data_IF_791516112114
#
_entry.id   IF_791516112114
#
_cell.length_a   1.000
_cell.length_b   1.000
_cell.length_c   1.000
_cell.angle_alpha   90.00
_cell.angle_beta   90.00
_cell.angle_gamma   90.00
#
_symmetry.space_group_name_H-M   'P 1'
#
loop_
_entity.id
_entity.type
_entity.pdbx_description
1 polymer ?
#
# COMPACT_ATOMS: atom_id res chain seq x y z
N UNK A 1 33.90 16.19 -29.40
CA UNK A 1 33.50 14.43 -28.76
C UNK A 1 34.56 14.83 -28.01
N UNK A 2 34.40 15.09 -26.75
CA UNK A 2 35.50 15.02 -25.54
C UNK A 2 34.49 14.62 -24.24
N UNK A 3 33.86 13.32 -24.46
CA UNK A 3 33.20 12.59 -23.58
C UNK A 3 33.79 11.72 -22.05
N UNK A 4 35.28 11.59 -22.16
CA UNK A 4 36.03 10.79 -21.26
C UNK A 4 37.13 11.47 -19.91
N UNK A 5 36.99 12.92 -20.32
CA UNK A 5 38.25 13.86 -19.95
C UNK A 5 37.70 13.45 -18.17
N UNK A 6 36.77 13.37 -17.48
CA UNK A 6 37.17 12.69 -15.75
C UNK A 6 36.80 11.08 -16.21
N UNK A 7 37.23 10.46 -16.08
CA UNK A 7 37.41 8.85 -15.88
C UNK A 7 37.23 8.64 -13.99
N UNK A 8 37.40 9.66 -13.25
CA UNK A 8 37.36 9.83 -11.70
C UNK A 8 36.32 10.24 -11.01
N UNK A 9 35.15 10.79 -11.98
CA UNK A 9 34.04 11.35 -10.99
C UNK A 9 32.85 10.36 -11.83
N UNK A 10 31.87 9.75 -10.48
CA UNK A 10 30.64 9.26 -10.65
C UNK A 10 29.74 9.90 -12.16
N UNK A 11 29.74 9.12 -13.01
CA UNK A 11 28.70 9.76 -14.02
C UNK A 11 27.10 10.69 -13.63
N UNK A 12 27.29 12.00 -14.18
CA UNK A 12 26.00 12.09 -13.82
C UNK A 12 24.65 11.17 -13.19
N UNK A 13 24.35 10.61 -15.04
CA UNK A 13 23.23 9.79 -14.86
C UNK A 13 23.31 8.71 -13.21
N UNK A 14 24.05 8.23 -13.17
CA UNK A 14 24.07 7.50 -12.25
C UNK A 14 24.48 7.97 -10.55
N UNK A 15 25.09 9.25 -10.63
CA UNK A 15 24.32 10.04 -9.86
C UNK A 15 22.88 10.67 -9.60
N UNK A 16 22.61 10.51 -10.36
CA UNK A 16 20.97 11.11 -10.13
C UNK A 16 20.33 9.79 -9.69
N UNK A 17 20.73 8.46 -10.49
CA UNK A 17 20.02 7.35 -9.57
C UNK A 17 20.33 7.34 -7.85
N UNK A 18 21.69 7.03 -7.98
CA UNK A 18 22.00 6.87 -6.88
C UNK A 18 21.87 7.84 -5.31
N UNK A 19 20.88 9.02 -6.00
CA UNK A 19 20.20 10.18 -4.83
C UNK A 19 18.88 9.76 -5.20
N UNK A 20 18.26 9.67 -5.74
CA UNK A 20 17.11 9.15 -6.32
C UNK A 20 16.54 7.82 -5.22
N UNK A 21 17.34 6.99 -5.38
CA UNK A 21 17.16 5.69 -4.67
C UNK A 21 17.21 5.78 -2.83
N UNK A 22 18.08 6.50 -2.74
CA UNK A 22 18.55 7.15 -1.08
C UNK A 22 17.27 8.28 -0.76
N UNK A 23 16.94 9.36 -1.84
CA UNK A 23 15.55 9.80 -1.21
C UNK A 23 14.59 9.15 -1.50
N UNK A 24 14.19 7.57 -1.92
CA UNK A 24 13.03 6.99 -1.63
C UNK A 24 13.44 6.12 -0.63
N UNK A 25 14.51 5.53 -0.25
CA UNK A 25 14.71 4.56 1.11
C UNK A 25 14.83 5.91 2.08
N UNK A 26 15.05 7.02 2.02
CA UNK A 26 15.19 8.18 3.24
C UNK A 26 12.85 7.96 3.74
N UNK A 27 12.48 8.76 2.35
CA UNK A 27 11.05 8.63 2.44
C UNK A 27 10.37 7.47 3.28
N UNK A 28 10.73 6.13 2.81
CA UNK A 28 10.39 5.06 3.58
C UNK A 28 10.48 4.96 4.90
N UNK A 29 11.66 5.14 5.11
CA UNK A 29 12.21 4.96 6.65
C UNK A 29 11.41 6.36 7.51
N UNK A 30 11.29 7.15 6.92
CA UNK A 30 10.33 8.99 7.63
C UNK A 30 8.65 8.11 7.79
N UNK A 31 8.08 7.53 6.24
CA UNK A 31 6.88 7.20 6.44
C UNK A 31 6.51 6.27 7.78
N UNK A 32 7.31 4.88 7.52
CA UNK A 32 7.32 4.20 8.67
C UNK A 32 7.48 4.37 9.72
N UNK A 33 8.64 5.09 10.18
CA UNK A 33 8.82 5.63 11.18
C UNK A 33 7.28 6.92 12.38
N UNK A 34 7.06 7.72 10.95
CA UNK A 34 5.69 8.61 11.63
C UNK A 34 4.78 7.18 11.74
N UNK A 35 4.25 6.65 11.23
CA UNK A 35 3.02 5.34 11.34
C UNK A 35 3.22 4.79 12.31
N UNK A 36 4.86 4.25 12.66
CA UNK A 36 5.15 3.02 13.82
C UNK A 36 4.79 4.15 15.36
N UNK A 37 5.61 5.57 15.17
CA UNK A 37 4.95 6.39 16.06
C UNK A 37 3.88 6.63 16.30
N UNK A 38 2.66 6.70 15.48
CA UNK A 38 1.45 7.27 15.67
C UNK A 38 0.66 6.24 16.43
N UNK A 39 0.94 5.31 15.83
CA UNK A 39 0.29 3.48 16.06
C UNK A 39 0.77 3.35 17.33
N UNK A 40 2.00 3.57 17.81
CA UNK A 40 2.02 3.55 18.95
C UNK A 40 1.69 4.48 20.41
N UNK A 41 1.66 5.76 19.77
CA UNK A 41 0.36 6.88 20.56
C UNK A 41 -1.16 6.19 20.70
N UNK A 42 -1.72 5.60 19.94
CA UNK A 42 -3.45 5.34 19.70
C UNK A 42 -3.05 4.15 20.76
N UNK A 43 -1.91 3.21 20.37
CA UNK A 43 -1.67 1.68 21.54
C UNK A 43 -1.71 2.07 22.97
N UNK A 44 -1.15 3.45 23.39
CA UNK A 44 -0.71 4.14 24.30
C UNK A 44 -2.46 4.99 25.09
N UNK A 45 -3.02 5.07 24.18
CA UNK A 45 -4.44 6.24 24.56
C UNK A 45 -5.02 4.69 24.65
N UNK A 46 -5.03 4.08 24.14
CA UNK A 46 -6.13 2.64 24.40
C UNK A 46 -5.96 2.24 25.64
N UNK A 47 -4.53 1.95 26.19
CA UNK A 47 -4.24 1.24 27.41
C UNK A 47 -4.68 2.12 28.48
N UNK A 48 -4.44 3.48 28.17
CA UNK A 48 -4.60 4.36 29.27
C UNK A 48 -6.07 5.22 29.81
N UNK A 49 -6.54 4.72 28.55
CA UNK A 49 -8.13 5.06 28.60
C UNK A 49 -9.21 3.92 29.49
N UNK A 50 -8.40 2.50 28.91
CA UNK A 50 -9.01 1.26 29.47
C UNK A 50 -8.64 1.22 30.96
N UNK A 51 -7.35 1.18 31.37
CA UNK A 51 -6.92 1.24 32.38
C UNK A 51 -7.42 2.09 33.66
N UNK A 52 -7.91 3.46 33.02
CA UNK A 52 -8.43 4.58 34.32
C UNK A 52 -9.37 4.37 33.98
N UNK A 53 -10.25 3.23 32.84
CA UNK A 53 -12.19 3.20 33.00
C UNK A 53 -12.00 1.73 34.22
N UNK A 54 -10.99 1.61 34.46
CA UNK A 54 -10.66 0.11 35.36
C UNK A 54 -10.60 0.67 36.73
N UNK A 55 -9.83 1.98 37.14
CA UNK A 55 -9.47 2.50 37.79
C UNK A 55 -10.53 3.81 38.50
N UNK A 56 -11.30 4.46 37.25
CA UNK A 56 -12.46 5.60 37.74
C UNK A 56 -13.67 4.58 38.21
N UNK A 57 -14.05 3.08 38.13
CA UNK A 57 -14.84 2.30 38.56
C UNK A 57 -14.36 1.66 40.19
N UNK A 58 -13.25 2.31 40.31
CA UNK A 58 -12.69 2.69 42.00
C UNK A 58 -12.51 3.28 42.80
N UNK A 59 -12.08 4.59 42.15
CA UNK A 59 -11.68 5.91 42.84
C UNK A 59 -12.67 7.53 42.27
N UNK A 60 -13.94 7.87 43.03
CA UNK A 60 -14.29 8.88 42.72
C UNK A 60 -13.53 9.71 43.00
N UNK A 61 -12.72 10.82 42.03
CA UNK A 61 -12.50 12.50 42.48
C UNK A 61 -10.78 12.54 42.16
N UNK A 62 -10.37 12.62 40.71
CA UNK A 62 -9.35 13.23 40.64
C UNK A 62 -9.33 13.74 38.72
N UNK A 63 -9.28 14.72 38.55
CA UNK A 63 -8.76 15.10 37.23
C UNK A 63 -9.98 15.15 36.45
N UNK A 64 -11.01 16.34 36.25
CA UNK A 64 -11.60 17.13 35.70
C UNK A 64 -10.88 17.45 33.84
N UNK A 65 -9.71 17.90 33.87
CA UNK A 65 -9.36 18.79 32.60
C UNK A 65 -9.20 17.37 31.10
N UNK A 66 -8.23 16.49 31.84
CA UNK A 66 -8.04 15.43 31.09
C UNK A 66 -9.18 14.43 30.67
N UNK A 67 -9.76 14.23 31.55
CA UNK A 67 -11.32 13.67 31.49
C UNK A 67 -11.85 14.12 30.27
N UNK A 68 -11.97 15.33 30.28
CA UNK A 68 -12.43 16.24 29.09
C UNK A 68 -12.21 15.92 27.66
N UNK A 69 -10.94 15.68 27.62
CA UNK A 69 -10.19 15.12 26.13
C UNK A 69 -10.54 13.82 25.88
N UNK A 70 -10.37 12.83 27.07
CA UNK A 70 -10.62 11.50 27.11
C UNK A 70 -11.93 11.06 26.87
N UNK A 71 -13.12 11.92 27.86
CA UNK A 71 -14.49 11.48 27.44
C UNK A 71 -15.05 11.81 25.79
N UNK A 72 -14.38 12.89 25.41
CA UNK A 72 -14.90 12.98 23.87
C UNK A 72 -14.41 12.27 22.96
N UNK A 73 -13.53 11.25 23.17
CA UNK A 73 -12.59 10.07 22.57
C UNK A 73 -14.00 8.40 22.93
N UNK A 74 -14.75 8.63 21.96
CA UNK A 74 -15.88 7.50 22.02
C UNK A 74 -14.92 6.35 21.91
N UNK A 75 -14.44 5.23 22.53
CA UNK A 75 -13.81 4.83 23.18
C UNK A 75 -13.57 3.02 21.76
N UNK A 76 -15.18 2.88 21.14
CA UNK A 76 -15.48 2.34 20.03
C UNK A 76 -14.93 2.50 18.90
N UNK A 77 -14.23 3.65 18.70
CA UNK A 77 -13.54 4.03 17.55
C UNK A 77 -11.98 3.81 17.72
N UNK A 78 -11.02 3.66 18.55
CA UNK A 78 -9.95 2.76 19.28
C UNK A 78 -9.96 1.12 18.23
N UNK A 79 -9.20 1.15 17.48
CA UNK A 79 -9.47 -1.06 16.77
C UNK A 79 -8.71 -1.17 17.44
N UNK A 80 -9.22 -2.54 17.79
CA UNK A 80 -8.68 -3.86 18.24
C UNK A 80 -7.11 -3.53 18.88
N UNK A 81 -6.74 -3.71 20.03
CA UNK A 81 -5.24 -3.50 20.33
C UNK A 81 -4.30 -5.33 18.96
N UNK A 82 -4.80 -5.87 19.21
CA UNK A 82 -4.15 -6.97 18.56
C UNK A 82 -3.83 -6.60 17.41
N UNK A 83 -4.76 -6.16 16.57
CA UNK A 83 -4.69 -5.52 15.24
C UNK A 83 -3.59 -4.31 15.19
N UNK A 84 -3.53 -3.14 16.27
CA UNK A 84 -3.09 -2.28 16.00
C UNK A 84 -1.21 -2.71 16.94
N UNK A 85 -0.94 -3.84 17.35
CA UNK A 85 0.15 -4.27 17.97
C UNK A 85 0.54 -5.14 16.77
N UNK A 86 -0.03 -5.52 15.48
CA UNK A 86 0.36 -6.39 14.42
C UNK A 86 0.86 -5.79 13.17
N UNK A 87 0.03 -4.77 13.23
CA UNK A 87 0.56 -3.12 12.39
C UNK A 87 2.03 -2.72 12.46
N UNK A 88 1.93 -2.52 13.99
CA UNK A 88 3.02 -1.91 14.64
C UNK A 88 4.40 -3.01 14.51
N UNK A 89 4.58 -4.56 14.29
CA UNK A 89 5.09 -4.47 13.90
C UNK A 89 5.67 -4.68 12.45
N UNK A 90 4.38 -4.91 11.43
CA UNK A 90 4.53 -4.66 10.20
C UNK A 90 5.23 -3.44 9.77
N UNK A 91 5.28 -2.24 10.64
CA UNK A 91 5.87 -0.54 10.27
C UNK A 91 6.93 -0.65 10.98
N UNK A 92 7.22 -1.47 11.99
CA UNK A 92 8.85 -1.94 12.50
C UNK A 92 9.72 -2.48 11.33
N UNK A 93 9.64 -3.48 10.75
CA UNK A 93 9.79 -4.24 9.85
C UNK A 93 10.37 -3.49 8.44
N UNK A 94 9.30 -2.56 8.20
CA UNK A 94 9.32 -2.11 6.99
C UNK A 94 10.12 -1.01 7.58
N UNK A 95 10.45 -0.15 8.51
CA UNK A 95 11.94 0.66 9.24
C UNK A 95 12.84 0.14 8.99
N UNK A 96 13.02 -1.14 9.28
CA UNK A 96 14.74 -1.67 9.27
C UNK A 96 14.68 -1.68 8.09
N UNK A 97 13.79 -2.31 7.07
CA UNK A 97 14.39 -2.77 5.78
C UNK A 97 14.97 -1.39 5.03
N UNK A 98 13.93 -0.57 5.13
CA UNK A 98 14.21 1.13 4.64
C UNK A 98 15.85 1.29 5.31
N UNK A 99 16.41 1.01 6.46
CA UNK A 99 17.41 1.18 6.64
C UNK A 99 18.52 0.73 6.32
N UNK A 100 18.05 -1.00 6.24
CA UNK A 100 18.77 -1.97 5.52
C UNK A 100 19.08 -1.36 3.88
N UNK A 101 18.07 -0.70 3.02
CA UNK A 101 18.34 -0.56 1.76
C UNK A 101 19.36 0.35 1.98
N UNK A 102 19.22 1.64 2.59
CA UNK A 102 19.67 3.02 2.58
C UNK A 102 21.18 2.65 2.87
N UNK A 103 21.46 1.48 3.51
CA UNK A 103 22.77 1.36 3.91
C UNK A 103 23.59 0.79 2.90
N UNK A 104 23.16 -0.07 2.52
CA UNK A 104 23.97 -1.18 1.42
C UNK A 104 23.70 -0.27 0.13
N UNK A 105 22.63 0.79 -0.28
CA UNK A 105 22.93 1.59 -1.58
C UNK A 105 24.25 2.56 -0.86
N UNK A 106 24.38 3.21 -0.36
CA UNK A 106 25.69 3.62 0.40
C UNK A 106 26.87 2.65 0.12
N UNK A 107 26.74 1.38 0.33
CA UNK A 107 28.34 0.76 0.52
C UNK A 107 28.73 0.63 -1.23
N UNK A 108 27.52 0.22 -2.20
CA UNK A 108 27.70 0.02 -2.91
C UNK A 108 27.99 1.40 -4.02
N UNK A 109 27.23 2.59 -3.48
CA UNK A 109 27.66 3.93 -4.60
C UNK A 109 29.56 3.55 -4.13
N UNK A 110 30.14 3.79 -2.94
CA UNK A 110 31.45 3.78 -2.51
C UNK A 110 32.15 2.73 -3.21
N UNK A 111 31.88 1.00 -3.15
CA UNK A 111 32.48 0.32 -4.09
C UNK A 111 32.47 0.35 -5.48
N UNK A 112 31.28 1.42 -5.76
CA UNK A 112 31.70 1.78 -7.49
C UNK A 112 32.83 2.85 -7.64
N UNK A 113 32.81 3.76 -6.49
CA UNK A 113 33.34 5.12 -6.48
C UNK A 113 35.22 4.39 -7.03
N UNK A 114 35.20 2.91 -6.02
CA UNK A 114 36.38 2.20 -5.53
C UNK A 114 36.51 1.82 -7.46
N UNK A 115 36.11 1.16 -7.92
CA UNK A 115 36.15 0.81 -9.47
C UNK A 115 36.45 1.80 -10.18
N UNK A 116 35.91 2.64 -10.05
CA UNK A 116 36.00 3.57 -11.18
C UNK A 116 36.96 4.27 -11.19
N UNK A 117 37.94 4.76 -9.88
CA UNK A 117 39.42 5.09 -9.23
C UNK A 117 40.26 3.64 -10.58
N UNK A 118 40.04 2.51 -10.40
CA UNK A 118 41.11 1.14 -10.92
C UNK A 118 40.45 1.58 -12.30
N UNK A 119 40.25 2.13 -12.70
CA UNK A 119 39.91 2.06 -14.82
C UNK A 119 39.15 1.20 -15.14
N UNK A 120 37.75 0.58 -13.97
CA UNK A 120 36.72 -0.44 -14.21
C UNK A 120 35.58 -0.16 -14.24
N UNK A 121 35.57 -0.19 -15.74
CA UNK A 121 33.75 -0.07 -16.34
C UNK A 121 33.23 -0.77 -16.51
N UNK A 122 32.75 -1.52 -14.87
CA UNK A 122 31.87 -2.43 -14.82
C UNK A 122 30.49 -2.10 -14.44
N UNK A 123 29.09 -2.40 -15.12
CA UNK A 123 27.99 -2.13 -14.63
C UNK A 123 27.59 -2.48 -12.93
N UNK A 124 27.74 -1.55 -12.28
CA UNK A 124 27.70 -1.84 -10.77
C UNK A 124 25.89 -2.30 -10.39
N UNK A 125 26.23 -3.26 -9.39
CA UNK A 125 25.09 -3.70 -8.86
C UNK A 125 23.55 -3.38 -8.66
N UNK A 126 23.54 -2.10 -7.91
CA UNK A 126 22.41 -1.40 -7.78
C UNK A 126 21.66 -1.09 -9.34
N UNK A 127 22.57 -0.70 -10.37
CA UNK A 127 21.78 -0.39 -11.57
C UNK A 127 20.91 -2.04 -12.44
N UNK A 128 21.53 -3.59 -12.05
CA UNK A 128 21.32 -4.14 -12.47
C UNK A 128 19.56 -4.23 -11.38
N UNK A 129 19.78 -4.03 -10.36
CA UNK A 129 19.10 -4.02 -8.99
C UNK A 129 17.72 -3.05 -9.37
N UNK A 130 17.85 -1.93 -9.66
CA UNK A 130 17.24 -1.20 -10.43
C UNK A 130 16.44 -1.56 -11.78
N UNK A 131 17.09 -2.00 -12.39
CA UNK A 131 16.47 -2.42 -13.68
C UNK A 131 15.85 -3.81 -13.61
N UNK A 132 16.08 -4.98 -12.54
CA UNK A 132 15.47 -5.68 -12.42
C UNK A 132 14.02 -5.70 -11.66
N UNK A 133 14.35 -4.27 -11.08
CA UNK A 133 12.98 -3.95 -9.88
C UNK A 133 12.09 -3.05 -11.25
N UNK A 134 12.30 -2.30 -11.89
CA UNK A 134 11.94 -1.85 -13.40
C UNK A 134 11.05 -2.88 -13.89
N UNK A 135 11.11 -3.84 -14.15
CA UNK A 135 10.91 -4.73 -14.97
C UNK A 135 9.36 -5.70 -13.95
N UNK A 136 9.68 -5.81 -12.51
CA UNK A 136 9.12 -6.32 -11.48
C UNK A 136 7.99 -5.46 -11.14
N UNK A 137 8.31 -4.48 -11.15
CA UNK A 137 7.33 -3.40 -10.32
C UNK A 137 6.37 -2.86 -11.31
N UNK A 138 6.94 -2.91 -12.80
CA UNK A 138 5.58 -3.23 -13.76
C UNK A 138 4.55 -3.72 -13.50
N UNK A 139 5.24 -4.92 -13.87
CA UNK A 139 4.17 -6.01 -13.68
C UNK A 139 3.26 -6.19 -12.19
N UNK A 140 4.01 -6.11 -11.10
CA UNK A 140 2.87 -5.83 -9.79
C UNK A 140 2.37 -4.74 -9.77
N UNK A 141 2.49 -2.98 -10.00
CA UNK A 141 1.74 -2.57 -10.55
C UNK A 141 0.65 -2.54 -11.53
N UNK A 142 0.57 -3.25 -12.84
CA UNK A 142 -0.44 -3.66 -13.31
C UNK A 142 -1.41 -4.26 -12.77
N UNK A 143 -0.86 -5.67 -12.16
CA UNK A 143 -1.41 -6.56 -11.64
C UNK A 143 -2.62 -5.82 -10.33
N UNK A 144 -1.89 -5.12 -9.82
CA UNK A 144 -2.76 -4.35 -8.16
C UNK A 144 -3.45 -3.10 -9.15
N UNK A 145 -3.58 -2.32 -10.00
CA UNK A 145 -4.13 -1.66 -10.80
C UNK A 145 -5.42 -2.24 -11.08
N UNK A 146 -5.12 -3.29 -12.09
CA UNK A 146 -6.47 -4.17 -12.69
C UNK A 146 -7.21 -4.90 -11.45
N UNK A 147 -6.47 -5.23 -10.71
CA UNK A 147 -7.77 -6.18 -9.11
C UNK A 147 -8.51 -4.62 -8.62
N UNK A 148 -7.73 -3.65 -8.54
CA UNK A 148 -8.15 -2.34 -8.16
C UNK A 148 -9.76 -1.84 -9.35
N UNK A 149 -9.22 -1.82 -10.42
CA UNK A 149 -10.15 -1.50 -11.06
C UNK A 149 -11.08 -2.30 -11.28
N UNK A 150 -11.38 -3.76 -11.38
CA UNK A 150 -12.35 -4.87 -11.40
C UNK A 150 -13.23 -4.34 -10.08
N UNK A 151 -12.27 -4.65 -8.98
CA UNK A 151 -13.42 -4.52 -8.14
C UNK A 151 -13.96 -2.96 -7.93
N UNK A 152 -13.12 -1.73 -8.29
CA UNK A 152 -13.53 -0.34 -8.04
C UNK A 152 -15.44 -0.24 -8.99
N UNK A 153 -14.96 -0.71 -10.26
CA UNK A 153 -15.98 -0.75 -11.08
C UNK A 153 -16.91 -1.06 -10.35
N UNK A 154 -17.00 -3.01 -10.28
CA UNK A 154 -17.86 -3.64 -9.46
C UNK A 154 -18.71 -2.79 -8.45
N UNK A 155 -17.47 -2.08 -7.92
CA UNK A 155 -18.97 -0.75 -6.89
C UNK A 155 -19.32 0.12 -6.81
N UNK A 156 -18.59 0.64 -8.33
CA UNK A 156 -19.59 1.80 -8.61
C UNK A 156 -20.80 1.50 -9.08
N UNK A 157 -20.18 0.29 -9.90
CA UNK A 157 -21.95 -0.27 -10.79
C UNK A 157 -22.76 -0.28 -9.74
N UNK A 158 -22.71 -1.01 -8.66
CA UNK A 158 -23.15 -1.34 -7.22
C UNK A 158 -24.17 -0.32 -7.01
N UNK A 159 -23.12 0.57 -6.53
CA UNK A 159 -23.55 2.14 -5.97
C UNK A 159 -24.40 2.90 -7.18
N UNK A 160 -24.81 2.88 -8.18
CA UNK A 160 -24.96 3.69 -9.28
C UNK A 160 -26.15 2.73 -9.64
N UNK A 161 -26.40 1.77 -9.53
CA UNK A 161 -27.58 1.03 -9.22
C UNK A 161 -28.89 1.47 -8.15
N UNK A 162 -27.95 0.88 -6.81
CA UNK A 162 -28.96 0.96 -5.82
C UNK A 162 -29.10 2.88 -5.64
N UNK A 163 -28.47 3.48 -6.42
CA UNK A 163 -28.59 5.55 -6.36
C UNK A 163 -30.28 5.41 -7.17
N UNK A 164 -30.00 4.71 -7.91
CA UNK A 164 -31.00 4.79 -9.56
C UNK A 164 -32.52 4.15 -8.37
N UNK A 165 -32.34 3.10 -7.76
CA UNK A 165 -33.27 2.47 -7.06
C UNK A 165 -33.91 3.35 -6.50
N UNK A 166 -32.92 4.75 -5.48
CA UNK A 166 -33.23 5.22 -4.44
C UNK A 166 -34.75 6.42 -5.19
N UNK A 167 -34.02 6.62 -6.33
CA UNK A 167 -34.25 7.86 -7.08
C UNK A 167 -35.59 7.55 -7.62
N UNK A 168 -36.31 6.01 -7.58
CA UNK A 168 -37.27 6.01 -8.30
C UNK A 168 -38.32 5.23 -6.85
N UNK A 169 -38.12 5.58 -5.71
CA UNK A 169 -38.45 5.64 -4.23
C UNK A 169 -38.56 4.01 -3.92
N UNK A 170 -37.57 3.27 -4.78
CA UNK A 170 -37.99 1.37 -4.41
C UNK A 170 -36.81 1.21 -3.11
N UNK A 171 -36.94 1.81 -2.34
CA UNK A 171 -36.32 1.70 -0.92
C UNK A 171 -35.56 0.75 -0.26
N UNK A 172 -35.97 -0.12 -1.15
CA UNK A 172 -35.92 -1.73 -0.28
C UNK A 172 -34.78 -2.13 -1.42
N UNK A 173 -33.76 -2.87 -0.77
CA UNK A 173 -32.16 -3.13 -1.33
C UNK A 173 -32.33 -5.15 -1.28
N UNK A 174 -32.22 -5.62 -2.17
CA UNK A 174 -32.70 -6.67 -2.24
C UNK A 174 -31.27 -7.35 -3.22
N UNK A 175 -30.64 -8.36 -2.58
CA UNK A 175 -29.31 -8.91 -3.12
C UNK A 175 -29.84 -10.63 -3.41
N UNK A 176 -30.58 -10.88 -4.75
CA UNK A 176 -31.22 -11.81 -5.25
C UNK A 176 -32.52 -11.75 -4.55
N UNK A 177 -33.03 -12.64 -3.86
CA UNK A 177 -34.29 -12.86 -3.36
C UNK A 177 -34.21 -12.47 -1.83
N UNK A 178 -33.16 -12.07 -1.33
CA UNK A 178 -33.22 -11.55 0.07
C UNK A 178 -33.08 -9.94 0.18
N UNK A 179 -34.51 -9.57 1.09
CA UNK A 179 -33.99 -8.10 1.73
C UNK A 179 -33.20 -7.77 2.83
N UNK A 180 -32.52 -7.02 2.41
CA UNK A 180 -31.46 -6.66 3.26
C UNK A 180 -31.05 -5.11 3.96
N UNK A 181 -31.87 -4.12 3.32
CA UNK A 181 -32.07 -3.16 4.33
C UNK A 181 -32.59 -2.24 3.51
N UNK A 182 -33.09 -1.34 3.63
CA UNK A 182 -33.27 0.16 3.46
C UNK A 182 -32.00 1.28 2.42
N UNK A 183 -32.44 1.00 1.44
CA UNK A 183 -31.19 2.68 0.49
C UNK A 183 -31.56 3.68 1.04
N UNK A 184 -30.20 4.30 1.21
CA UNK A 184 -30.26 5.37 1.46
C UNK A 184 -29.64 6.63 0.72
N UNK A 185 -29.76 7.86 0.62
CA UNK A 185 -28.88 8.58 -0.70
C UNK A 185 -27.44 7.78 -0.54
N UNK A 186 -26.75 7.72 -1.58
CA UNK A 186 -25.29 7.19 -2.01
C UNK A 186 -24.76 7.86 -3.20
N UNK A 187 -25.35 9.18 -3.21
CA UNK A 187 -24.24 10.13 -4.20
C UNK A 187 -22.88 10.30 -3.55
N UNK A 188 -22.85 10.90 -2.50
CA UNK A 188 -21.39 10.67 -1.86
C UNK A 188 -20.43 9.87 -1.94
N UNK A 189 -21.16 8.44 -1.66
CA UNK A 189 -20.33 7.45 -1.56
C UNK A 189 -20.11 7.08 -3.51
N UNK A 190 -20.87 7.54 -4.22
CA UNK A 190 -20.55 7.33 -5.91
C UNK A 190 -19.39 8.28 -6.00
N UNK A 191 -19.37 9.37 -5.35
CA UNK A 191 -18.03 10.73 -5.87
C UNK A 191 -17.04 9.88 -5.34
N UNK A 192 -16.83 9.54 -4.05
CA UNK A 192 -15.66 9.36 -3.48
C UNK A 192 -14.98 8.38 -4.19
N UNK A 193 -15.67 7.26 -4.50
CA UNK A 193 -15.54 5.73 -5.15
C UNK A 193 -14.79 6.39 -6.54
N UNK A 194 -15.42 7.07 -7.22
CA UNK A 194 -15.28 7.42 -9.05
C UNK A 194 -13.51 8.32 -8.79
N UNK A 195 -13.76 9.16 -7.90
CA UNK A 195 -12.48 9.99 -7.71
C UNK A 195 -11.57 8.98 -7.13
N UNK A 196 -11.81 8.39 -6.53
CA UNK A 196 -10.65 7.15 -6.16
C UNK A 196 -9.98 6.44 -7.10
N UNK A 197 -11.05 5.85 -7.68
CA UNK A 197 -10.53 5.15 -9.09
C UNK A 197 -9.93 5.91 -10.23
N UNK A 198 -10.24 7.26 -10.39
CA UNK A 198 -9.48 8.06 -11.10
C UNK A 198 -8.15 7.98 -10.84
N UNK A 199 -8.06 8.74 -9.24
CA UNK A 199 -6.52 8.92 -8.72
C UNK A 199 -5.83 7.47 -8.90
N UNK A 200 -6.05 6.66 -8.75
CA UNK A 200 -5.13 5.42 -9.36
C UNK A 200 -5.00 4.97 -10.64
N UNK A 201 -5.53 5.37 -11.47
CA UNK A 201 -5.95 5.70 -12.99
C UNK A 201 -4.33 6.19 -13.55
N UNK A 202 -4.42 7.93 -13.09
CA UNK A 202 -3.55 8.36 -12.92
C UNK A 202 -2.28 8.21 -11.95
N UNK A 203 -1.99 7.68 -10.90
CA UNK A 203 -1.13 6.67 -10.10
C UNK A 203 -0.13 5.63 -11.30
N UNK A 204 -1.54 4.96 -11.84
CA UNK A 204 -1.07 4.04 -12.70
C UNK A 204 0.01 4.00 -13.63
N UNK A 205 -0.93 5.11 -14.45
CA UNK A 205 -0.02 5.92 -15.78
C UNK A 205 1.44 6.31 -15.12
N UNK A 206 1.04 7.21 -13.84
CA UNK A 206 2.68 7.56 -13.94
C UNK A 206 3.87 6.54 -13.07
N UNK A 207 3.05 5.53 -12.88
CA UNK A 207 4.39 4.46 -12.30
C UNK A 207 4.79 3.62 -13.89
N UNK A 208 3.72 3.39 -14.71
CA UNK A 208 4.30 2.99 -16.20
C UNK A 208 5.00 4.13 -17.08
N UNK A 209 5.16 4.95 -17.15
CA UNK A 209 5.99 5.80 -17.68
C UNK A 209 6.95 6.00 -17.03
N UNK A 210 7.02 5.72 -15.76
CA UNK A 210 8.72 5.71 -14.65
C UNK A 210 9.42 4.55 -14.84
N UNK A 211 9.10 3.52 -14.95
CA UNK A 211 9.46 2.61 -15.31
C UNK A 211 9.98 2.20 -16.68
N UNK A 212 9.30 2.55 -17.70
CA UNK A 212 9.51 2.52 -18.79
C UNK A 212 10.79 3.69 -19.17
N UNK A 213 10.86 4.48 -18.63
CA UNK A 213 11.77 5.64 -18.68
C UNK A 213 13.15 5.65 -18.00
N UNK A 214 12.79 4.89 -16.82
CA UNK A 214 14.11 4.12 -16.13
C UNK A 214 14.63 3.14 -16.64
N UNK A 215 14.15 2.47 -17.47
CA UNK A 215 14.55 0.98 -18.53
C UNK A 215 15.30 1.65 -19.78
N UNK A 216 14.82 2.72 -20.27
CA UNK A 216 15.05 2.80 -21.61
C UNK A 216 16.31 4.03 -21.36
N UNK A 217 16.61 4.75 -20.08
CA UNK A 217 17.63 5.47 -20.18
C UNK A 217 18.95 4.53 -19.86
N UNK A 218 18.42 3.24 -19.30
CA UNK A 218 19.36 2.38 -18.53
C UNK A 218 20.39 1.63 -19.21
N UNK A 219 19.37 1.18 -20.93
CA UNK A 219 19.65 0.87 -21.89
C UNK A 219 20.34 2.08 -22.91
N UNK A 220 20.16 2.94 -22.81
CA UNK A 220 20.54 4.09 -23.47
C UNK A 220 22.16 4.18 -23.43
N UNK A 221 22.30 4.23 -21.84
CA UNK A 221 23.92 4.67 -21.45
C UNK A 221 24.97 3.75 -21.54
N UNK A 222 24.46 2.48 -21.47
CA UNK A 222 25.49 0.91 -21.50
C UNK A 222 24.84 0.62 -23.05
N UNK A 223 24.43 1.17 -24.01
CA UNK A 223 24.46 0.90 -25.15
C UNK A 223 23.39 -0.70 -25.55
N UNK A 224 23.28 -1.28 -24.71
CA UNK A 224 23.04 -2.77 -24.63
C UNK A 224 22.25 -3.25 -23.44
N UNK A 225 21.22 -4.67 -23.60
CA UNK A 225 20.34 -4.67 -22.89
C UNK A 225 20.79 -5.44 -21.69
N UNK A 226 21.30 -4.75 -19.91
CA UNK A 226 21.66 -4.92 -19.27
C UNK A 226 21.43 -6.42 -18.88
N UNK A 227 20.29 -7.28 -19.72
CA UNK A 227 20.16 -8.70 -18.64
C UNK A 227 19.56 -8.95 -20.23
N UNK A 228 20.27 -10.81 -20.05
CA UNK A 228 19.88 -11.67 -21.07
C UNK A 228 18.23 -11.77 -21.40
N UNK A 229 17.69 -12.29 -23.01
CA UNK A 229 16.42 -12.71 -22.97
C UNK A 229 15.84 -13.45 -22.36
N UNK A 230 16.59 -14.67 -21.65
CA UNK A 230 15.68 -15.48 -21.16
C UNK A 230 15.44 -15.41 -19.73
N UNK A 231 16.38 -14.65 -18.68
CA UNK A 231 16.39 -13.57 -17.45
C UNK A 231 14.95 -13.33 -17.82
N UNK A 232 14.97 -12.15 -18.56
CA UNK A 232 13.74 -11.20 -18.87
C UNK A 232 12.32 -11.90 -18.63
N UNK A 233 12.25 -13.32 -19.48
CA UNK A 233 11.31 -14.13 -19.90
C UNK A 233 11.09 -14.72 -18.24
N UNK A 234 11.82 -15.40 -17.75
CA UNK A 234 12.12 -16.06 -16.07
C UNK A 234 11.83 -14.94 -15.56
N UNK A 235 12.16 -13.71 -14.69
CA UNK A 235 11.67 -12.60 -13.89
C UNK A 235 10.56 -12.38 -14.34
N UNK A 236 9.57 -12.23 -15.79
CA UNK A 236 8.29 -11.96 -16.07
C UNK A 236 7.53 -13.11 -15.75
N UNK A 237 7.67 -14.18 -16.24
CA UNK A 237 6.89 -15.53 -15.40
C UNK A 237 6.98 -15.42 -13.74
N UNK A 238 7.71 -15.38 -13.68
CA UNK A 238 8.03 -15.54 -12.09
C UNK A 238 7.19 -14.80 -11.64
N UNK A 239 7.19 -13.91 -11.87
CA UNK A 239 6.51 -12.32 -11.40
C UNK A 239 5.22 -12.53 -11.37
N UNK A 240 4.48 -12.79 -12.63
CA UNK A 240 3.10 -13.20 -13.00
C UNK A 240 2.60 -14.00 -12.29
N UNK A 241 3.25 -15.17 -11.97
CA UNK A 241 2.80 -16.36 -11.02
C UNK A 241 2.68 -15.91 -9.74
N UNK A 242 3.37 -14.96 -8.68
CA UNK A 242 3.21 -14.56 -7.46
C UNK A 242 2.35 -13.68 -7.40
N UNK A 243 1.95 -13.00 -8.34
CA UNK A 243 0.73 -11.59 -8.31
C UNK A 243 -0.49 -12.31 -8.66
N UNK A 244 -0.76 -13.56 -9.56
CA UNK A 244 -1.97 -14.46 -9.50
C UNK A 244 -2.17 -15.05 -8.39
N UNK A 245 -1.12 -15.20 -7.88
CA UNK A 245 -1.55 -16.14 -6.32
C UNK A 245 -1.74 -15.28 -5.46
N UNK A 246 -0.99 -14.28 -5.34
CA UNK A 246 -1.80 -12.98 -4.01
C UNK A 246 -3.03 -12.68 -4.41
N UNK A 247 -3.39 -12.31 -5.57
CA UNK A 247 -4.39 -11.87 -6.03
C UNK A 247 -5.30 -13.23 -6.19
N UNK A 248 -5.39 -14.42 -5.67
CA UNK A 248 -5.75 -15.31 -5.63
C UNK A 248 -6.65 -15.65 -4.15
N UNK A 249 -5.35 -15.64 -3.41
CA UNK A 249 -5.58 -15.76 -1.95
C UNK A 249 -6.52 -14.13 -1.43
N UNK A 250 -6.00 -13.51 -2.20
CA UNK A 250 -7.17 -11.93 -1.76
C UNK A 250 -8.37 -12.11 -1.75
N UNK A 251 -8.73 -12.54 -3.13
CA UNK A 251 -10.04 -12.78 -3.24
C UNK A 251 -11.19 -14.07 -2.67
N UNK A 252 -10.19 -14.99 -2.39
CA UNK A 252 -10.67 -16.15 -1.32
C UNK A 252 -11.00 -15.29 -0.04
N UNK A 253 -10.40 -14.86 0.46
CA UNK A 253 -10.22 -13.69 1.58
C UNK A 253 -11.45 -12.96 1.92
N UNK A 254 -11.80 -11.92 0.69
CA UNK A 254 -12.46 -11.24 0.74
C UNK A 254 -13.83 -11.65 0.49
N UNK A 255 -13.81 -12.99 -0.68
CA UNK A 255 -14.91 -14.30 -0.41
C UNK A 255 -15.85 -14.77 1.15
N UNK A 256 -14.63 -15.27 1.55
CA UNK A 256 -14.98 -15.63 2.85
C UNK A 256 -15.50 -14.68 3.89
N UNK A 257 -14.99 -13.25 3.73
CA UNK A 257 -15.84 -12.54 4.60
C UNK A 257 -17.30 -11.86 4.52
N UNK A 258 -17.16 -11.63 3.55
CA UNK A 258 -18.27 -11.64 2.92
C UNK A 258 -19.38 -12.94 3.09
N UNK A 259 -18.96 -14.32 2.96
CA UNK A 259 -19.76 -14.95 2.93
C UNK A 259 -20.01 -15.41 4.81
N UNK A 260 -19.75 -15.02 5.10
CA UNK A 260 -19.41 -14.97 7.07
C UNK A 260 -20.32 -13.83 7.70
N UNK A 261 -20.44 -12.49 7.17
CA UNK A 261 -21.19 -11.50 7.52
C UNK A 261 -22.42 -11.69 7.01
N UNK A 262 -23.00 -12.55 5.72
CA UNK A 262 -24.01 -13.04 4.71
C UNK A 262 -24.80 -14.24 6.13
N UNK A 263 -23.91 -14.98 6.32
CA UNK A 263 -24.91 -15.97 7.19
C UNK A 263 -24.62 -15.80 8.61
N UNK A 264 -24.16 -14.57 9.13
CA UNK A 264 -24.73 -13.78 10.72
C UNK A 264 -25.65 -13.02 10.70
N UNK A 265 -25.57 -12.39 9.67
CA UNK A 265 -27.03 -11.79 8.93
C UNK A 265 -28.58 -12.96 9.28
N UNK A 266 -28.22 -13.85 8.45
CA UNK A 266 -29.13 -14.69 8.43
C UNK A 266 -29.50 -15.47 9.73
N UNK A 267 -28.70 -15.66 10.82
CA UNK A 267 -29.03 -16.21 11.89
C UNK A 267 -29.85 -15.11 12.55
N UNK A 268 -29.36 -13.76 12.74
CA UNK A 268 -30.31 -12.85 13.77
C UNK A 268 -31.31 -12.69 13.06
N UNK A 269 -31.65 -12.58 11.52
CA UNK A 269 -33.26 -12.39 11.05
C UNK A 269 -34.25 -13.80 11.36
N UNK A 270 -33.50 -14.74 11.74
CA UNK A 270 -34.28 -16.13 11.91
C UNK A 270 -34.28 -15.74 13.15
N UNK A 271 -33.70 -15.77 14.34
CA UNK A 271 -34.13 -15.63 15.62
C UNK A 271 -34.81 -14.05 15.98
N UNK A 272 -35.20 -13.46 14.86
CA UNK A 272 -36.11 -12.15 15.41
C UNK A 272 -37.47 -12.75 14.88
N UNK A 273 -37.73 -14.02 13.94
CA UNK A 273 -38.75 -14.10 13.57
C UNK A 273 -39.89 -15.36 14.36
N UNK A 274 -38.76 -15.74 15.33
CA UNK A 274 -39.37 -16.94 16.71
C UNK A 274 -38.98 -16.01 17.72
N UNK A 275 -39.45 -14.96 18.13
CA UNK A 275 -39.65 -13.75 19.23
C UNK A 275 -40.90 -12.71 18.91
#
# INVERSE_FOLDING_TARGET
>A
MNYFENKKTIPRFIKNKITFIKVISFFQILFSLFLFLFLSFILFLYYNIDYKNKIFKLNTNINFIFNKIVKSLEIELIPYPFLLIFLLIIFFLVFIYGCFNLTMIKKQAKKYKLWLKNDENTIPEFIYSVYKKSIVYKIIANWFCSFSYIVGVITLSILIWLQYQYINNENIFYLGFWKIGTIKNLQTEIIITSSLILLFFVLHCFCFIHFKKTKTQIISYWGTDILSLEEKKYLKRKTNWICFIIIAILLTITLFSIYIIIKKLKIKNNKKLLS
#
